data_IF_320307299631
#
_entry.id   IF_320307299631
#
_cell.length_a   1.000
_cell.length_b   1.000
_cell.length_c   1.000
_cell.angle_alpha   90.00
_cell.angle_beta   90.00
_cell.angle_gamma   90.00
#
_symmetry.space_group_name_H-M   'P 1'
#
loop_
_entity.id
_entity.type
_entity.pdbx_description
1 polymer ?
#
# COMPACT_ATOMS: atom_id res chain seq x y z
N UNK A 1 -35.21 25.26 23.69
CA UNK A 1 -34.80 24.21 24.11
C UNK A 1 -33.65 23.36 23.03
N UNK A 2 -32.40 23.41 23.06
CA UNK A 2 -31.48 23.08 21.60
C UNK A 2 -30.16 23.00 22.12
N UNK A 3 -29.72 22.24 22.65
CA UNK A 3 -28.32 22.01 23.40
C UNK A 3 -27.95 20.87 22.27
N UNK A 4 -27.33 22.24 21.21
CA UNK A 4 -26.18 21.18 19.73
C UNK A 4 -24.67 21.33 20.63
N UNK A 5 -24.31 20.38 21.34
CA UNK A 5 -22.52 19.94 21.74
C UNK A 5 -22.14 19.71 20.47
N UNK A 6 -22.26 20.49 19.42
CA UNK A 6 -21.02 19.81 18.29
C UNK A 6 -19.65 20.15 18.51
N UNK A 7 -19.23 19.27 19.21
CA UNK A 7 -17.80 18.99 19.66
C UNK A 7 -17.32 18.70 17.85
N UNK A 8 -17.00 19.79 17.29
CA UNK A 8 -16.28 19.90 16.22
C UNK A 8 -14.71 19.14 16.24
N UNK A 9 -14.85 17.95 16.44
CA UNK A 9 -13.51 16.98 16.37
C UNK A 9 -11.94 17.66 15.65
N UNK A 10 -11.43 17.86 16.35
CA UNK A 10 -10.11 18.85 15.61
C UNK A 10 -10.05 17.96 14.26
N UNK A 11 -9.81 18.60 12.99
CA UNK A 11 -8.98 17.45 12.19
C UNK A 11 -7.76 16.72 12.58
N UNK A 12 -7.84 15.75 12.59
CA UNK A 12 -6.69 14.45 13.08
C UNK A 12 -5.40 15.13 11.86
N UNK A 13 -4.06 16.16 12.67
CA UNK A 13 -3.03 16.26 11.73
C UNK A 13 -1.86 15.59 11.81
N UNK A 14 -1.10 15.26 11.23
CA UNK A 14 0.12 14.07 11.21
C UNK A 14 1.12 14.77 10.56
N UNK A 15 2.57 14.71 11.36
CA UNK A 15 3.95 15.16 10.44
C UNK A 15 4.44 14.54 10.08
N UNK A 16 5.05 14.89 9.37
CA UNK A 16 5.86 14.12 8.25
C UNK A 16 7.08 13.75 8.59
N UNK A 17 7.55 12.42 9.10
CA UNK A 17 8.95 12.05 9.34
C UNK A 17 10.20 12.17 8.74
N UNK A 18 9.68 11.71 7.35
CA UNK A 18 10.43 11.29 5.76
C UNK A 18 9.85 12.26 4.69
N UNK A 19 10.61 12.16 3.69
CA UNK A 19 9.97 12.83 2.65
C UNK A 19 9.29 11.63 1.71
N UNK A 20 8.29 11.97 1.22
CA UNK A 20 7.28 10.81 0.25
C UNK A 20 7.34 11.51 -1.13
N UNK A 21 7.42 10.92 -2.09
CA UNK A 21 7.39 11.13 -3.47
C UNK A 21 6.28 10.03 -3.98
N UNK A 22 5.09 10.43 -4.41
CA UNK A 22 3.78 9.44 -5.00
C UNK A 22 4.48 9.46 -6.42
N UNK A 23 4.27 8.20 -6.81
CA UNK A 23 4.33 7.59 -8.18
C UNK A 23 3.23 7.85 -8.98
N UNK A 24 2.05 7.77 -8.48
CA UNK A 24 0.43 8.10 -9.28
C UNK A 24 -0.16 9.49 -8.63
N UNK A 25 -0.79 9.53 -9.67
CA UNK A 25 -1.75 11.32 -9.52
C UNK A 25 -2.68 10.86 -7.90
N UNK A 26 -2.91 9.43 -7.80
CA UNK A 26 -3.93 9.39 -6.16
C UNK A 26 -2.74 9.62 -5.34
N UNK A 27 -1.58 9.65 -5.32
CA UNK A 27 -0.68 9.61 -3.76
C UNK A 27 -0.28 11.11 -4.24
N UNK A 28 0.10 11.53 -2.19
CA UNK A 28 -0.07 12.60 -1.95
C UNK A 28 1.47 12.75 -1.51
N UNK A 29 2.09 13.50 -2.43
CA UNK A 29 3.75 14.02 -2.20
C UNK A 29 3.70 15.00 -0.98
N UNK A 30 4.69 14.77 -0.18
CA UNK A 30 5.35 15.98 0.79
C UNK A 30 6.82 15.60 1.51
N UNK A 31 7.02 16.63 2.46
CA UNK A 31 8.56 17.01 2.67
C UNK A 31 8.37 16.30 3.64
N UNK A 32 9.75 16.23 4.63
CA UNK A 32 10.00 16.01 6.10
C UNK A 32 9.77 17.09 6.46
N UNK A 33 8.68 17.16 7.66
CA UNK A 33 8.25 17.77 8.99
C UNK A 33 7.10 18.78 8.00
N UNK A 34 6.45 18.44 6.77
CA UNK A 34 4.68 18.85 6.29
C UNK A 34 3.96 18.54 7.60
N UNK A 35 2.73 19.47 7.94
CA UNK A 35 2.26 18.87 8.38
C UNK A 35 0.98 18.62 6.89
N UNK A 36 0.14 17.29 7.69
CA UNK A 36 -0.96 16.49 6.70
C UNK A 36 -2.06 16.70 7.32
N UNK A 37 -2.91 17.50 6.16
CA UNK A 37 -4.61 16.59 7.34
C UNK A 37 -4.95 15.83 7.26
N UNK A 38 -5.40 15.04 7.82
CA UNK A 38 -6.03 13.40 7.17
C UNK A 38 -7.22 13.67 7.20
N UNK A 39 -7.74 12.93 6.00
CA UNK A 39 -9.22 13.51 5.34
C UNK A 39 -9.82 12.15 6.07
N UNK A 40 -9.44 10.98 5.74
CA UNK A 40 -10.16 9.28 6.00
C UNK A 40 -8.58 8.27 6.23
N UNK A 41 -8.83 7.82 7.43
CA UNK A 41 -8.85 6.45 7.78
C UNK A 41 -9.05 5.20 7.41
N UNK A 42 -7.84 4.31 6.70
CA UNK A 42 -8.42 2.76 6.11
C UNK A 42 -7.29 2.17 6.97
N UNK A 43 -8.16 0.85 7.38
CA UNK A 43 -7.11 -0.05 8.34
C UNK A 43 -6.30 -1.09 6.96
N UNK A 44 -5.34 -0.36 6.47
CA UNK A 44 -4.38 -1.16 5.87
C UNK A 44 -2.88 -0.06 5.64
N UNK A 45 -2.57 0.94 6.98
CA UNK A 45 -1.48 1.81 6.54
C UNK A 45 -1.22 2.62 5.57
N UNK A 46 -2.39 3.12 4.85
CA UNK A 46 -2.77 4.26 3.56
C UNK A 46 -3.86 5.39 4.33
N UNK A 47 -3.31 6.34 4.36
CA UNK A 47 -4.28 7.03 4.78
C UNK A 47 -4.69 8.41 3.40
N UNK A 48 -6.05 9.03 3.79
CA UNK A 48 -5.82 9.93 2.66
C UNK A 48 -5.65 11.25 3.28
N UNK A 49 -5.24 12.16 2.96
CA UNK A 49 -4.77 13.54 3.45
C UNK A 49 -4.82 14.28 2.34
N UNK A 50 -4.88 16.17 2.92
CA UNK A 50 -4.45 17.07 2.62
C UNK A 50 -3.25 18.20 2.71
N UNK A 51 -2.68 17.90 1.56
CA UNK A 51 -1.91 18.99 1.86
C UNK A 51 -1.75 19.78 1.10
N UNK A 52 -0.75 21.78 1.26
CA UNK A 52 -1.55 22.68 0.40
C UNK A 52 -2.44 22.48 -0.77
N UNK A 53 -3.73 22.07 -0.86
CA UNK A 53 -4.94 21.78 -1.29
C UNK A 53 -5.24 20.94 -2.21
N UNK A 54 -3.73 19.82 -2.24
CA UNK A 54 -3.71 18.47 -3.18
C UNK A 54 -4.01 17.50 -2.17
N UNK A 55 -4.76 16.50 -2.28
CA UNK A 55 -5.79 15.48 -1.78
C UNK A 55 -5.15 13.91 -2.25
N UNK A 56 -4.31 12.80 -1.43
CA UNK A 56 -4.29 11.84 -2.01
C UNK A 56 -3.72 10.83 -0.95
N UNK A 57 -3.21 9.62 -1.22
CA UNK A 57 -3.10 8.82 -0.05
C UNK A 57 -1.22 8.69 -0.30
N UNK A 58 -1.15 8.52 1.45
CA UNK A 58 -0.07 8.06 1.73
C UNK A 58 -0.03 7.50 2.89
N UNK A 59 0.97 6.88 3.42
CA UNK A 59 1.75 5.50 3.84
C UNK A 59 1.75 6.55 5.15
N UNK A 60 1.31 5.79 6.44
CA UNK A 60 0.55 5.91 7.52
C UNK A 60 2.27 5.88 8.51
N UNK A 61 3.41 4.80 7.90
CA UNK A 61 4.70 5.07 8.36
C UNK A 61 5.71 5.59 8.47
N UNK A 62 5.03 6.55 7.25
CA UNK A 62 6.53 8.12 6.70
C UNK A 62 5.72 9.74 8.19
N UNK A 63 4.38 9.24 8.83
CA UNK A 63 4.38 9.70 9.95
C UNK A 63 3.77 9.89 11.11
N UNK A 64 3.82 11.32 12.01
CA UNK A 64 3.65 11.00 13.56
C UNK A 64 2.22 11.65 13.72
N UNK A 65 1.49 11.02 14.28
CA UNK A 65 0.23 11.99 15.02
C UNK A 65 0.48 13.06 15.71
N UNK A 66 -0.27 14.15 15.57
CA UNK A 66 0.27 15.60 16.28
C UNK A 66 -0.93 15.50 17.28
N UNK A 67 -0.43 15.06 18.61
CA UNK A 67 -1.07 14.77 19.44
C UNK A 67 -0.68 16.56 20.15
N UNK A 68 -2.08 17.06 20.10
CA UNK A 68 -2.72 18.52 21.44
C UNK A 68 -2.18 18.31 22.33
N UNK A 69 -1.36 18.25 22.69
CA UNK A 69 -0.76 18.67 24.42
C UNK A 69 -0.77 19.56 24.71
N UNK A 70 -2.00 20.25 25.27
CA UNK A 70 -2.48 21.12 26.22
C UNK A 70 -1.78 21.18 27.14
N UNK A 71 -0.68 20.31 27.41
CA UNK A 71 -0.09 20.39 28.44
C UNK A 71 1.08 19.98 28.67
N UNK A 72 1.77 21.50 29.20
CA UNK A 72 3.37 21.76 29.11
C UNK A 72 4.86 20.65 29.55
N UNK A 73 5.65 20.37 29.31
CA UNK A 73 6.88 20.14 29.85
C UNK A 73 7.15 18.79 29.83
N UNK A 74 7.29 17.66 29.59
CA UNK A 74 8.93 16.87 29.42
C UNK A 74 9.51 16.54 28.38
N UNK A 75 10.32 17.55 27.77
CA UNK A 75 11.06 17.50 26.85
C UNK A 75 12.53 17.11 27.46
N UNK A 76 12.95 16.37 28.12
CA UNK A 76 13.97 15.79 29.22
C UNK A 76 13.77 14.04 29.52
N UNK A 77 13.71 13.02 28.98
CA UNK A 77 14.62 11.96 29.07
C UNK A 77 14.02 10.90 28.37
N UNK A 78 14.54 10.94 27.03
CA UNK A 78 15.09 9.54 26.41
C UNK A 78 16.46 9.39 25.88
N UNK A 79 17.39 9.56 26.29
CA UNK A 79 18.43 9.54 25.92
C UNK A 79 18.87 8.03 26.97
N UNK A 80 19.26 6.79 26.42
CA UNK A 80 19.69 5.78 26.95
C UNK A 80 18.82 5.03 27.75
N UNK A 81 18.75 3.69 27.08
CA UNK A 81 18.58 2.44 27.70
C UNK A 81 17.79 1.79 26.49
N UNK A 82 17.75 0.85 25.83
CA UNK A 82 18.89 -0.39 26.07
C UNK A 82 19.38 -0.98 24.86
N UNK A 83 20.75 -1.00 24.13
CA UNK A 83 21.62 -1.52 23.27
C UNK A 83 21.15 -2.92 22.94
N UNK A 84 20.32 -3.64 22.93
CA UNK A 84 19.23 -4.93 22.60
C UNK A 84 17.92 -5.16 22.38
N UNK A 85 17.53 -4.37 21.52
CA UNK A 85 15.61 -4.18 21.19
C UNK A 85 16.03 -3.69 19.83
N UNK A 86 16.84 -3.64 18.89
CA UNK A 86 16.85 -3.00 17.06
C UNK A 86 16.89 -4.09 16.44
N UNK A 87 17.07 -5.45 16.68
CA UNK A 87 16.83 -6.63 15.83
C UNK A 87 15.43 -7.50 15.71
N UNK A 88 14.70 -6.77 16.48
CA UNK A 88 13.26 -7.68 16.80
C UNK A 88 12.29 -6.48 16.11
N UNK A 89 12.81 -5.23 15.79
CA UNK A 89 11.41 -4.69 15.48
C UNK A 89 12.06 -3.93 14.00
N UNK A 90 12.92 -3.93 13.87
CA UNK A 90 13.66 -4.26 12.29
C UNK A 90 13.24 -5.89 11.16
N UNK A 91 13.25 -6.22 11.96
CA UNK A 91 12.78 -7.70 11.31
C UNK A 91 11.31 -7.53 11.21
N UNK A 92 10.68 -7.27 12.26
CA UNK A 92 8.74 -6.98 11.74
C UNK A 92 8.81 -6.04 10.75
N UNK A 93 9.25 -5.29 11.06
CA UNK A 93 9.12 -4.07 9.67
C UNK A 93 9.87 -4.23 8.52
N UNK A 94 10.37 -5.31 8.15
CA UNK A 94 10.67 -5.82 7.22
C UNK A 94 10.05 -6.94 6.94
N UNK A 95 9.16 -7.65 7.79
CA UNK A 95 7.94 -8.92 7.67
C UNK A 95 7.28 -7.77 6.96
N UNK A 96 6.57 -6.84 7.53
CA UNK A 96 5.75 -6.12 7.31
C UNK A 96 5.47 -5.61 5.80
N UNK A 97 6.60 -4.82 5.67
CA UNK A 97 6.79 -4.20 4.33
C UNK A 97 6.88 -5.32 3.05
N UNK A 98 7.46 -6.35 3.76
CA UNK A 98 7.91 -7.53 2.92
C UNK A 98 6.91 -8.11 2.51
N UNK A 99 5.73 -8.61 3.53
CA UNK A 99 4.28 -9.46 3.54
C UNK A 99 3.10 -8.38 2.62
N UNK A 100 3.49 -6.67 2.42
CA UNK A 100 3.36 -6.12 1.60
C UNK A 100 3.76 -6.07 0.18
N UNK A 101 4.83 -6.60 -0.05
CA UNK A 101 5.63 -6.45 -1.08
C UNK A 101 4.86 -7.87 -1.75
N UNK A 102 5.19 -8.71 -1.14
CA UNK A 102 4.76 -10.44 -1.47
C UNK A 102 3.56 -10.34 -1.49
N UNK A 103 2.36 -9.75 -0.99
CA UNK A 103 1.02 -9.73 -1.10
C UNK A 103 1.01 -9.02 -2.95
N UNK A 104 1.87 -8.23 -3.22
CA UNK A 104 1.48 -7.35 -4.10
C UNK A 104 2.32 -7.98 -5.63
N UNK A 105 3.43 -8.86 -5.46
CA UNK A 105 4.35 -9.81 -6.12
C UNK A 105 3.11 -10.74 -6.15
N UNK A 106 2.32 -11.60 -5.13
CA UNK A 106 1.21 -12.87 -4.84
C UNK A 106 0.76 -12.45 -6.53
N UNK A 107 -0.36 -11.42 -5.97
CA UNK A 107 -1.56 -11.12 -7.19
C UNK A 107 -0.65 -10.81 -8.18
N UNK A 108 0.59 -10.38 -8.79
CA UNK A 108 0.89 -10.14 -10.04
C UNK A 108 1.22 -11.56 -10.69
N UNK A 109 1.72 -12.03 -10.06
CA UNK A 109 2.40 -13.67 -10.16
C UNK A 109 1.12 -14.28 -10.62
N UNK A 110 -0.08 -14.43 -9.85
CA UNK A 110 -0.99 -15.40 -9.94
C UNK A 110 -1.90 -14.82 -10.98
N UNK A 111 -1.94 -13.44 -11.47
CA UNK A 111 -2.20 -12.71 -12.84
C UNK A 111 -1.62 -12.96 -13.74
N UNK A 112 -0.05 -13.31 -13.91
CA UNK A 112 0.59 -13.39 -14.89
C UNK A 112 0.53 -14.97 -15.07
N UNK A 113 0.68 -16.00 -14.18
CA UNK A 113 0.53 -17.44 -14.67
C UNK A 113 -1.01 -17.88 -14.93
N UNK A 114 -2.30 -17.16 -14.49
CA UNK A 114 -3.47 -17.19 -15.14
C UNK A 114 -3.69 -17.42 -16.23
N UNK A 115 -3.01 -16.35 -17.18
CA UNK A 115 -2.67 -15.63 -18.85
C UNK A 115 -1.68 -16.79 -19.26
N UNK A 116 -0.56 -17.45 -18.32
CA UNK A 116 0.31 -18.50 -19.34
C UNK A 116 -0.83 -19.66 -19.08
N UNK A 117 -1.69 -20.11 -17.85
CA UNK A 117 -2.16 -21.10 -18.32
C UNK A 117 -3.28 -20.95 -19.83
N UNK A 118 -4.21 -19.88 -19.92
CA UNK A 118 -5.02 -19.69 -21.08
C UNK A 118 -4.01 -19.82 -22.25
N UNK A 119 -3.01 -19.68 -22.41
CA UNK A 119 -2.18 -19.87 -23.59
C UNK A 119 -1.68 -21.30 -23.91
N UNK A 120 -1.98 -22.08 -22.57
CA UNK A 120 -1.15 -23.46 -23.06
C UNK A 120 -2.77 -24.16 -23.38
N UNK A 121 -3.63 -23.97 -23.04
CA UNK A 121 -4.75 -24.48 -23.73
C UNK A 121 -5.50 -23.66 -24.66
N UNK A 122 -5.00 -22.72 -24.85
CA UNK A 122 -5.43 -22.28 -26.56
C UNK A 122 -4.24 -23.45 -27.58
N UNK A 123 -2.68 -23.43 -26.94
CA UNK A 123 -1.71 -24.34 -28.01
C UNK A 123 -2.47 -25.27 -27.90
N UNK A 124 -3.34 -26.21 -27.19
CA UNK A 124 -3.56 -27.83 -26.68
C UNK A 124 -4.58 -27.89 -27.96
N UNK A 125 -5.37 -26.48 -27.48
CA UNK A 125 -6.80 -26.42 -28.49
C UNK A 125 -6.25 -26.71 -30.14
N UNK A 126 -5.51 -25.75 -30.47
CA UNK A 126 -5.04 -25.67 -31.38
C UNK A 126 -3.70 -26.91 -32.26
N UNK A 127 -3.13 -27.55 -31.40
CA UNK A 127 -2.37 -28.75 -31.41
C UNK A 127 -3.44 -29.74 -32.23
N UNK A 128 -4.61 -29.78 -31.32
CA UNK A 128 -5.62 -31.02 -31.14
C UNK A 128 -6.28 -31.02 -33.14
N UNK A 129 -6.56 -29.84 -32.93
CA UNK A 129 -7.09 -29.11 -34.12
C UNK A 129 -5.83 -29.30 -35.75
N UNK A 130 -5.16 -29.29 -35.58
CA UNK A 130 -3.89 -29.11 -36.53
C UNK A 130 -3.62 -30.78 -36.60
N UNK A 131 -4.05 -31.78 -35.70
CA UNK A 131 -3.98 -33.19 -36.04
C UNK A 131 -5.17 -33.77 -36.53
N UNK A 132 -6.44 -33.42 -36.28
CA UNK A 132 -7.68 -33.60 -37.18
C UNK A 132 -7.88 -33.16 -38.39
N UNK A 133 -7.05 -31.95 -38.63
CA UNK A 133 -7.04 -31.44 -40.07
C UNK A 133 -5.95 -32.70 -41.16
N UNK A 134 -4.89 -32.78 -39.80
CA UNK A 134 -4.20 -34.04 -40.53
C UNK A 134 -4.47 -35.30 -40.84
N UNK A 135 -5.40 -36.15 -39.91
CA UNK A 135 -6.03 -37.15 -40.41
C UNK A 135 -7.17 -37.04 -41.51
N UNK A 136 -7.98 -35.94 -41.52
CA UNK A 136 -8.99 -35.48 -42.55
C UNK A 136 -8.17 -35.41 -43.83
N UNK A 137 -6.67 -35.03 -43.98
CA UNK A 137 -6.02 -34.50 -45.36
C UNK A 137 -5.86 -35.93 -45.70
N UNK A 138 -5.25 -37.16 -44.90
CA UNK A 138 -4.33 -38.31 -45.12
C UNK A 138 -5.40 -39.25 -45.89
N UNK A 139 -6.76 -39.07 -45.44
CA UNK A 139 -7.42 -39.66 -45.85
C UNK A 139 -7.93 -39.37 -47.35
N UNK A 140 -7.62 -39.12 -48.06
CA UNK A 140 -8.31 -39.15 -49.34
C UNK A 140 -7.32 -40.22 -50.13
N UNK A 141 -7.87 -41.33 -50.34
CA UNK A 141 -7.48 -42.09 -51.41
C UNK A 141 -7.53 -41.74 -52.75
N UNK A 142 -6.61 -41.87 -53.81
CA UNK A 142 -6.70 -41.45 -55.20
C UNK A 142 -7.66 -42.70 -55.39
#
# INVERSE_FOLDING_TARGET
>A
MNNTNNNLLSPIQVVAKYKFEGRNNDELSFSKNDIITVIQQLDGGWWEGSLDGRVGWFPTDFVNLIKNCDDQQNAKKSAKTTKNRLEIDLSKLEISKASFRVQLVQEFLIKENSKLEIIERTLDTIKFLMNELKELNGSRPF
#
